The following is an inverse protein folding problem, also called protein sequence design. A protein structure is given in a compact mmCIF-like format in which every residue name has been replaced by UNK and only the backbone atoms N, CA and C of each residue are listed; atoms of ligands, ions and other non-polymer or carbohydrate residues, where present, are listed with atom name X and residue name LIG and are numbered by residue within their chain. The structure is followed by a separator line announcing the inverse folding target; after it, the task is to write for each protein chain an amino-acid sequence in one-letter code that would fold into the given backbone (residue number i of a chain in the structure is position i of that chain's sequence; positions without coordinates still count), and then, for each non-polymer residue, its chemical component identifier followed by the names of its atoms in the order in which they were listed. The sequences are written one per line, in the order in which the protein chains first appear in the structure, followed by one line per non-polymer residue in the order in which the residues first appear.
data_IF_573067839409
#
_entry.id   IF_573067839409
#
_cell.length_a   1.000
_cell.length_b   1.000
_cell.length_c   1.000
_cell.angle_alpha   90.00
_cell.angle_beta   90.00
_cell.angle_gamma   90.00
#
_symmetry.space_group_name_H-M   'P 1'
#
loop_
_entity.id
_entity.type
_entity.pdbx_description
1 polymer ?
#
# COMPACT_ATOMS: atom_id res chain seq x y z
N UNK A 1 -13.67 -2.68 6.77
CA UNK A 1 -13.13 -1.73 6.77
C UNK A 1 -12.37 -1.65 7.74
N UNK A 2 -10.88 -1.18 8.07
CA UNK A 2 -10.18 -1.08 9.02
C UNK A 2 -9.63 0.15 9.55
N UNK A 3 -10.18 0.09 10.98
CA UNK A 3 -10.36 1.87 11.58
C UNK A 3 -9.20 2.18 11.79
N UNK A 4 -7.83 1.27 12.14
CA UNK A 4 -6.25 1.43 12.97
C UNK A 4 -5.72 2.05 11.29
N UNK A 5 -6.22 2.29 9.97
CA UNK A 5 -5.23 2.85 8.79
C UNK A 5 -6.04 4.32 8.91
N UNK A 6 -6.52 4.62 9.24
CA UNK A 6 -7.63 6.05 9.31
C UNK A 6 -6.50 7.00 9.67
N UNK A 7 -5.45 7.36 10.26
CA UNK A 7 -4.95 8.76 10.03
C UNK A 7 -3.35 8.16 9.02
N UNK A 8 -3.30 6.95 8.51
CA UNK A 8 -2.68 6.77 7.71
C UNK A 8 -2.91 7.07 6.17
N UNK A 9 -4.18 6.63 5.97
CA UNK A 9 -5.32 7.28 5.12
C UNK A 9 -5.36 9.06 4.71
N UNK A 10 -5.53 9.45 5.90
CA UNK A 10 -5.65 10.90 6.10
C UNK A 10 -4.32 11.32 5.53
N UNK A 11 -3.54 10.72 5.99
CA UNK A 11 -2.03 11.45 5.33
C UNK A 11 -1.97 11.18 3.73
N UNK A 12 -2.38 9.68 3.44
CA UNK A 12 -1.99 9.70 2.14
C UNK A 12 -2.90 10.47 1.08
N UNK A 13 -4.10 11.09 1.83
CA UNK A 13 -5.08 11.86 1.04
C UNK A 13 -4.16 12.81 0.97
N UNK A 14 -3.55 13.75 2.16
CA UNK A 14 -2.83 14.81 1.81
C UNK A 14 -1.86 15.36 1.11
N UNK A 15 -0.99 14.03 0.42
CA UNK A 15 -0.11 14.01 -0.30
C UNK A 15 -0.75 13.21 -1.80
N UNK A 16 -2.05 13.19 -2.20
CA UNK A 16 -2.23 12.50 -3.41
C UNK A 16 -2.87 13.91 -4.19
N UNK A 17 -2.83 15.05 -4.14
CA UNK A 17 -3.37 15.93 -5.47
C UNK A 17 -2.63 15.91 -6.18
N UNK A 18 -3.42 15.72 -7.37
CA UNK A 18 -2.55 15.63 -8.73
C UNK A 18 -1.75 14.60 -9.50
N UNK A 19 -1.97 13.77 -8.05
CA UNK A 19 -0.95 12.21 -8.66
C UNK A 19 -1.47 10.90 -8.64
N UNK A 20 -1.23 9.92 -9.52
CA UNK A 20 -1.13 8.58 -9.68
C UNK A 20 -1.43 7.77 -8.59
N UNK A 21 -2.06 6.94 -8.48
CA UNK A 21 -1.96 6.15 -7.31
C UNK A 21 -2.33 4.74 -7.44
N UNK A 22 -1.48 3.89 -6.64
CA UNK A 22 -1.77 2.84 -6.88
C UNK A 22 -1.73 1.91 -5.55
N UNK A 23 -3.14 1.65 -5.24
CA UNK A 23 -3.06 1.15 -3.86
C UNK A 23 -3.16 -0.87 -4.01
N UNK A 24 -2.33 -1.54 -3.30
CA UNK A 24 -1.79 -2.69 -3.95
C UNK A 24 -2.61 -3.40 -2.48
N UNK A 25 -2.85 -4.41 -2.36
CA UNK A 25 -3.90 -5.18 -1.29
C UNK A 25 -4.75 -4.17 -1.28
N UNK A 26 -5.82 -3.72 -2.21
CA UNK A 26 -6.62 -2.51 -1.56
C UNK A 26 -7.93 -3.22 -1.19
N UNK A 27 -8.19 -4.38 -0.85
CA UNK A 27 -9.70 -4.27 -0.35
C UNK A 27 -10.85 -3.96 -0.53
N UNK A 28 -11.23 -3.26 -0.01
CA UNK A 28 -12.77 -2.81 0.18
C UNK A 28 -12.19 -1.18 -0.80
N UNK A 29 -10.93 -0.33 -0.76
CA UNK A 29 -10.64 0.82 -1.13
C UNK A 29 -10.11 1.61 -0.62
N UNK A 30 -10.28 1.39 0.95
CA UNK A 30 -9.79 2.68 2.22
C UNK A 30 -8.90 3.41 1.73
N UNK A 31 -7.90 3.25 1.33
CA UNK A 31 -6.39 4.43 0.32
C UNK A 31 -6.91 4.75 -0.71
N UNK A 32 -7.87 4.55 -0.90
CA UNK A 32 -8.05 5.05 -2.91
C UNK A 32 -9.32 5.73 -2.47
N UNK A 33 -10.42 5.40 -1.82
CA UNK A 33 -11.35 6.59 -1.67
C UNK A 33 -10.56 7.90 -1.00
N UNK A 34 -9.32 7.91 -0.09
CA UNK A 34 -8.98 8.99 0.35
C UNK A 34 -8.25 9.78 -0.51
N UNK A 35 -7.17 8.67 -1.41
CA UNK A 35 -6.54 9.38 -2.19
C UNK A 35 -7.44 10.36 -3.35
N UNK A 36 -8.90 9.72 -3.80
CA UNK A 36 -9.10 10.60 -4.83
C UNK A 36 -10.02 11.75 -4.52
N UNK A 37 -10.27 11.81 -2.51
CA UNK A 37 -11.94 12.91 -2.45
C UNK A 37 -10.23 13.58 -2.17
N UNK A 38 -9.59 13.30 -1.90
CA UNK A 38 -8.28 14.64 -1.79
C UNK A 38 -7.86 14.84 -3.16
N UNK A 39 -8.21 14.13 -4.54
CA UNK A 39 -7.92 15.66 -5.98
C UNK A 39 -6.71 14.26 -6.71
N UNK A 40 -6.56 13.34 -6.40
CA UNK A 40 -6.09 12.17 -7.02
C UNK A 40 -6.28 12.20 -8.17
N UNK A 41 -4.77 12.53 -9.44
CA UNK A 41 -5.68 12.63 -10.84
C UNK A 41 -6.09 11.12 -11.52
N UNK A 42 -5.51 10.32 -10.85
CA UNK A 42 -5.86 8.50 -11.41
C UNK A 42 -5.52 7.23 -10.18
N UNK A 43 -6.33 6.81 -9.62
CA UNK A 43 -6.27 5.60 -8.66
C UNK A 43 -6.22 4.68 -9.29
N UNK A 44 -5.68 3.82 -8.88
CA UNK A 44 -5.49 1.98 -9.84
C UNK A 44 -5.62 1.29 -7.87
N UNK A 45 -6.73 0.77 -7.47
CA UNK A 45 -7.35 -0.47 -6.98
C UNK A 45 -6.61 -1.97 -7.06
N UNK A 46 -5.85 -2.62 -6.72
CA UNK A 46 -5.20 -3.65 -7.13
C UNK A 46 -5.75 -4.97 -5.98
N UNK A 47 -6.26 -5.67 -6.10
CA UNK A 47 -6.58 -7.27 -5.23
C UNK A 47 -6.67 -8.38 -6.28
N UNK A 48 -6.34 -9.45 -5.34
CA UNK A 48 -6.87 -10.68 -6.35
C UNK A 48 -8.22 -11.31 -5.89
N UNK A 49 -9.21 -10.64 -4.80
CA UNK A 49 -10.55 -10.69 -4.57
C UNK A 49 -11.43 -9.99 -5.60
N UNK A 50 -11.96 -10.18 -6.62
CA UNK A 50 -12.93 -9.45 -6.81
C UNK A 50 -13.92 -8.78 -6.20
N UNK A 51 -14.49 -10.01 -5.38
CA UNK A 51 -15.71 -9.53 -4.33
C UNK A 51 -14.76 -7.74 -3.88
N UNK A 52 -13.81 -7.92 -3.42
CA UNK A 52 -13.40 -6.64 -2.63
C UNK A 52 -13.61 -5.78 -3.46
N UNK A 53 -13.02 -5.85 -4.80
CA UNK A 53 -12.70 -4.28 -6.19
C UNK A 53 -13.88 -3.90 -6.13
N UNK A 54 -15.33 -5.04 -6.26
CA UNK A 54 -16.55 -4.50 -6.59
C UNK A 54 -17.29 -3.87 -5.55
N UNK A 55 -16.71 -4.15 -4.39
CA UNK A 55 -17.22 -2.92 -3.14
C UNK A 55 -16.64 -1.95 -3.33
N UNK A 56 -15.35 -1.88 -3.71
CA UNK A 56 -14.11 -0.59 -3.62
C UNK A 56 -15.10 0.07 -4.83
N UNK A 57 -15.66 -0.36 -5.91
CA UNK A 57 -16.46 0.54 -6.92
C UNK A 57 -17.33 0.84 -6.17
N UNK A 58 -18.21 0.03 -6.08
CA UNK A 58 -19.66 0.83 -4.94
C UNK A 58 -18.81 1.93 -3.88
N UNK A 59 -17.79 1.56 -3.14
CA UNK A 59 -17.42 2.79 -2.12
C UNK A 59 -17.18 3.83 -2.72
N UNK A 60 -16.31 3.64 -4.35
CA UNK A 60 -16.22 4.69 -5.28
C UNK A 60 -17.65 5.85 -5.43
N UNK A 61 -18.45 5.16 -5.77
CA UNK A 61 -19.54 5.68 -6.05
C UNK A 61 -20.54 5.89 -4.72
N UNK A 62 -20.59 5.52 -3.70
CA UNK A 62 -21.37 5.81 -2.41
C UNK A 62 -20.63 7.49 -2.18
N UNK A 63 -19.05 7.39 -2.68
CA UNK A 63 -18.79 8.68 -1.67
C UNK A 63 -19.22 10.00 -2.64
N UNK A 64 -19.50 9.95 -3.99
CA UNK A 64 -19.82 10.84 -5.05
C UNK A 64 -18.62 10.94 -5.70
N UNK A 65 -17.44 9.84 -6.01
CA UNK A 65 -16.12 10.20 -6.61
C UNK A 65 -16.76 10.01 -7.97
N UNK A 66 -15.70 10.83 -8.65
CA UNK A 66 -15.67 10.23 -10.34
C UNK A 66 -15.11 9.26 -10.59
N UNK A 67 -15.76 8.14 -11.26
CA UNK A 67 -15.72 6.38 -11.39
C UNK A 67 -14.53 7.03 -12.25
N UNK A 68 -14.55 7.61 -13.64
CA UNK A 68 -13.50 7.46 -14.75
C UNK A 68 -11.87 7.82 -14.01
N UNK A 69 -11.95 8.18 -12.62
CA UNK A 69 -10.42 8.83 -11.80
C UNK A 69 -10.18 7.49 -11.43
N UNK A 70 -11.18 6.35 -11.00
CA UNK A 70 -10.39 4.92 -10.65
C UNK A 70 -10.89 3.64 -11.70
N UNK A 71 -9.80 3.19 -11.19
CA UNK A 71 -9.38 1.73 -11.67
C UNK A 71 -9.23 0.64 -11.15
N UNK A 72 -10.24 -0.63 -11.07
CA UNK A 72 -10.08 -2.36 -10.58
C UNK A 72 -8.86 -2.72 -11.46
N UNK A 73 -7.85 -3.18 -10.22
CA UNK A 73 -6.91 -4.59 -11.52
C UNK A 73 -6.94 -5.77 -10.78
N UNK A 74 -8.08 -6.68 -11.19
CA UNK A 74 -7.86 -8.32 -10.16
C UNK A 74 -6.79 -8.60 -10.31
N UNK A 75 -5.81 -8.76 -9.65
CA UNK A 75 -4.25 -9.41 -10.59
C UNK A 75 -3.73 -9.78 -9.28
N UNK A 76 -2.70 -11.05 -8.92
CA UNK A 76 -1.91 -11.48 -7.74
C UNK A 76 -1.06 -10.15 -7.93
N UNK A 77 -0.92 -9.70 -6.58
CA UNK A 77 0.40 -8.25 -6.55
C UNK A 77 1.56 -8.72 -6.67
N UNK A 78 2.27 -9.83 -6.08
CA UNK A 78 3.65 -10.07 -6.78
C UNK A 78 3.63 -10.42 -7.89
N UNK A 79 3.06 -10.70 -9.01
CA UNK A 79 3.08 -10.82 -10.53
C UNK A 79 3.20 -9.40 -11.11
N UNK A 80 1.72 -8.35 -10.29
CA UNK A 80 1.66 -7.34 -11.29
C UNK A 80 2.92 -6.33 -10.65
N UNK A 81 3.51 -6.20 -9.62
CA UNK A 81 5.05 -6.14 -8.88
C UNK A 81 6.06 -6.22 -9.54
N UNK A 82 6.08 -7.57 -10.53
CA UNK A 82 7.21 -7.74 -11.17
C UNK A 82 6.78 -6.94 -12.94
N UNK A 83 5.83 -6.28 -13.08
CA UNK A 83 5.49 -5.78 -14.42
C UNK A 83 6.44 -3.91 -14.48
N UNK A 84 6.51 -3.63 -15.83
CA UNK A 84 7.14 -2.11 -15.82
C UNK A 84 6.16 -0.97 -15.24
N UNK A 85 4.73 -1.12 -15.11
CA UNK A 85 3.71 -0.80 -15.17
C UNK A 85 3.68 0.30 -13.79
N UNK A 86 4.96 0.05 -12.64
CA UNK A 86 5.26 1.11 -11.20
C UNK A 86 5.67 2.14 -11.53
N UNK A 87 6.27 2.32 -13.27
CA UNK A 87 7.06 3.74 -13.25
C UNK A 87 6.17 4.50 -13.79
N UNK A 88 4.75 4.55 -13.51
CA UNK A 88 3.69 5.58 -14.14
C UNK A 88 2.92 6.02 -12.79
N UNK A 89 3.06 5.66 -11.46
CA UNK A 89 2.15 5.70 -10.31
C UNK A 89 3.86 7.00 -10.08
N UNK A 90 2.77 7.97 -9.06
CA UNK A 90 3.16 8.33 -7.85
C UNK A 90 3.42 8.30 -6.90
N UNK A 91 2.84 7.72 -6.53
CA UNK A 91 2.09 6.91 -4.78
C UNK A 91 2.13 5.37 -5.34
N UNK A 92 2.73 4.65 -4.02
CA UNK A 92 2.61 3.11 -4.60
C UNK A 92 2.12 2.99 -2.68
N UNK A 93 1.03 2.41 -2.69
CA UNK A 93 0.74 1.48 -1.48
C UNK A 93 0.44 0.31 -1.13
N UNK A 94 1.15 -0.51 -0.08
CA UNK A 94 1.62 -1.43 0.28
C UNK A 94 0.72 -2.16 1.59
N UNK A 95 -0.48 -2.32 1.45
CA UNK A 95 -0.97 -2.99 2.76
C UNK A 95 -1.17 -4.76 2.94
N UNK A 96 -0.53 -5.39 2.83
CA UNK A 96 -0.71 -6.99 2.50
C UNK A 96 -0.98 -7.51 4.26
N UNK A 97 -1.92 -8.59 3.94
CA UNK A 97 -2.22 -9.49 4.97
C UNK A 97 -1.21 -9.65 5.62
N UNK A 98 -1.38 -10.12 6.99
CA UNK A 98 -0.14 -10.51 7.75
C UNK A 98 0.30 -11.98 7.21
N UNK A 99 1.81 -11.79 7.07
CA UNK A 99 2.15 -12.73 6.54
C UNK A 99 2.90 -13.83 7.84
N UNK A 100 2.78 -13.50 8.49
CA UNK A 100 2.86 -14.17 10.12
C UNK A 100 1.88 -13.96 11.28
N UNK A 101 1.04 -15.21 11.44
CA UNK A 101 0.03 -14.73 12.63
C UNK A 101 0.79 -15.71 14.21
N UNK A 102 1.98 -16.08 13.77
CA UNK A 102 2.99 -16.75 15.33
C UNK A 102 4.15 -16.85 14.63
N UNK A 103 4.99 -16.46 15.68
CA UNK A 103 6.24 -16.08 15.64
C UNK A 103 7.28 -17.27 15.14
N UNK A 104 6.76 -18.60 14.99
CA UNK A 104 7.52 -19.76 14.50
C UNK A 104 7.22 -19.03 13.05
N UNK A 105 7.04 -18.05 12.06
CA UNK A 105 6.76 -17.67 10.79
C UNK A 105 7.31 -16.51 10.55
N UNK A 106 7.86 -16.05 11.86
CA UNK A 106 8.76 -14.25 11.96
C UNK A 106 9.36 -14.46 10.50
N UNK A 107 10.34 -15.26 10.29
CA UNK A 107 11.43 -15.18 9.10
C UNK A 107 10.95 -15.56 8.06
N UNK A 108 9.37 -16.17 7.99
CA UNK A 108 9.05 -16.52 6.24
C UNK A 108 8.46 -14.97 6.00
N UNK A 109 7.78 -13.99 7.18
CA UNK A 109 7.00 -13.13 7.05
C UNK A 109 8.37 -11.62 6.63
N UNK A 110 9.59 -11.80 7.26
CA UNK A 110 10.21 -10.69 6.91
C UNK A 110 10.62 -10.92 5.48
N UNK A 111 10.60 -12.00 4.82
CA UNK A 111 10.95 -12.71 3.33
C UNK A 111 9.81 -12.40 2.96
N UNK A 112 8.90 -12.12 2.97
CA UNK A 112 7.80 -11.68 2.14
C UNK A 112 7.66 -10.28 2.23
N UNK A 113 7.59 -9.38 3.31
CA UNK A 113 7.73 -8.06 3.43
C UNK A 113 9.05 -7.52 2.39
N UNK A 114 9.85 -8.18 2.44
CA UNK A 114 11.53 -7.93 2.12
C UNK A 114 10.98 -7.83 0.52
N UNK A 115 10.43 -9.27 -0.37
CA UNK A 115 10.36 -9.42 -1.57
C UNK A 115 9.35 -8.78 -1.86
N UNK A 116 7.90 -8.38 -1.40
CA UNK A 116 7.21 -7.00 -2.28
C UNK A 116 7.26 -5.61 -2.31
N UNK A 117 8.28 -5.19 -1.15
CA UNK A 117 9.46 -3.45 -1.00
C UNK A 117 10.17 -4.06 -1.81
N UNK A 118 11.22 -4.77 -2.21
CA UNK A 118 12.09 -4.79 -2.83
C UNK A 118 11.31 -4.70 -4.80
N UNK A 119 10.70 -5.31 -4.99
CA UNK A 119 9.73 -5.26 -6.19
C UNK A 119 9.03 -4.02 -6.19
N UNK A 120 8.72 -3.50 -5.15
CA UNK A 120 7.89 -2.20 -5.66
C UNK A 120 9.15 -1.08 -5.91
N UNK A 121 10.28 -0.79 -5.12
CA UNK A 121 11.53 -0.16 -5.00
C UNK A 121 12.04 -0.37 -6.64
N UNK A 122 11.74 -1.16 -7.23
CA UNK A 122 12.97 -1.55 -8.50
C UNK A 122 12.31 -0.92 -9.53
N UNK A 123 10.35 -1.14 -9.61
CA UNK A 123 10.11 -0.58 -10.76
C UNK A 123 9.73 0.69 -10.62
N UNK A 124 9.20 1.48 -8.72
CA UNK A 124 8.80 2.64 -8.88
C UNK A 124 9.86 3.81 -9.50
N UNK A 125 9.40 4.63 -10.52
CA UNK A 125 10.11 5.95 -11.12
C UNK A 125 11.11 6.79 -9.49
N UNK A 126 12.13 7.18 -9.72
CA UNK A 126 12.47 8.44 -8.91
C UNK A 126 12.01 9.21 -8.55
N UNK A 127 11.58 9.65 -7.25
CA UNK A 127 10.46 10.75 -6.70
C UNK A 127 9.49 10.11 -5.91
N UNK A 128 9.08 9.27 -6.08
CA UNK A 128 7.83 8.64 -5.50
C UNK A 128 7.80 8.60 -4.52
N UNK A 129 6.54 8.35 -3.97
CA UNK A 129 6.62 7.94 -2.81
C UNK A 129 6.04 6.69 -2.39
N UNK A 130 6.48 5.72 -1.06
CA UNK A 130 6.23 4.72 -0.80
C UNK A 130 5.50 4.61 0.07
N UNK A 131 3.98 3.81 0.36
CA UNK A 131 3.62 3.39 2.21
C UNK A 131 3.36 2.31 1.76
N UNK A 132 3.90 1.85 3.07
CA UNK A 132 3.97 -0.09 3.23
C UNK A 132 3.79 -0.46 4.73
N UNK A 133 3.35 -1.16 4.84
CA UNK A 133 2.51 -1.59 6.21
C UNK A 133 2.98 -2.75 6.38
N UNK A 134 3.28 -3.36 8.04
CA UNK A 134 2.98 -4.50 8.13
C UNK A 134 1.84 -4.80 9.50
N UNK A 135 0.73 -5.84 9.12
CA UNK A 135 0.17 -5.83 10.28
C UNK A 135 0.42 -7.64 10.92
N UNK A 136 1.54 -7.60 10.59
CA UNK A 136 2.10 -9.37 11.58
C UNK A 136 2.76 -9.05 12.79
N UNK A 137 2.29 -9.03 14.02
CA UNK A 137 2.41 -8.93 15.58
C UNK A 137 3.84 -10.03 15.69
N UNK A 138 4.07 -10.35 14.95
CA UNK A 138 5.84 -11.28 15.04
C UNK A 138 6.80 -10.29 14.17
N UNK A 139 6.38 -9.28 13.78
CA UNK A 139 7.28 -8.79 12.84
C UNK A 139 7.54 -7.15 13.78
N UNK A 140 7.95 -6.63 14.79
CA UNK A 140 8.12 -5.11 15.01
C UNK A 140 8.49 -4.16 14.16
N UNK A 141 8.63 -2.78 14.74
CA UNK A 141 8.73 -1.82 14.09
C UNK A 141 10.32 -1.82 13.86
N UNK A 142 11.14 -2.00 14.25
CA UNK A 142 12.79 -2.32 14.29
C UNK A 142 12.83 -3.22 13.39
N UNK A 143 12.43 -3.95 13.15
CA UNK A 143 12.26 -5.57 12.67
C UNK A 143 11.97 -5.00 10.87
N UNK A 144 10.83 -4.43 11.01
CA UNK A 144 9.98 -3.78 10.11
C UNK A 144 11.51 -2.89 8.90
N UNK A 145 11.43 -2.10 9.55
CA UNK A 145 12.59 -1.20 9.42
C UNK A 145 13.79 -1.72 8.55
N UNK A 146 13.88 -2.16 9.73
CA UNK A 146 15.87 -2.94 8.65
C UNK A 146 15.16 -3.51 7.61
N UNK A 147 14.32 -4.27 7.61
CA UNK A 147 13.63 -5.22 6.10
C UNK A 147 13.65 -4.18 5.29
N UNK A 148 12.84 -3.39 5.21
CA UNK A 148 12.83 -2.06 4.32
C UNK A 148 14.02 -1.60 4.08
N UNK A 149 15.01 -1.10 4.71
CA UNK A 149 15.96 -0.37 4.21
C UNK A 149 17.09 -1.99 3.54
N UNK A 150 16.89 -3.00 3.87
CA UNK A 150 17.63 -4.20 3.38
C UNK A 150 16.60 -4.06 2.15
N UNK A 151 15.45 -4.30 1.49
CA UNK A 151 15.13 -4.21 0.30
C UNK A 151 15.25 -3.12 -0.71
N UNK A 152 15.20 -1.74 0.02
CA UNK A 152 15.83 -0.67 -0.88
C UNK A 152 17.49 -0.57 -1.16
N UNK A 153 18.34 -1.65 0.01
CA UNK A 153 20.14 -1.62 -0.41
C UNK A 153 20.16 -2.77 -1.77
N UNK A 154 19.45 -3.89 -1.75
CA UNK A 154 18.87 -5.01 -2.66
C UNK A 154 18.91 -4.33 -3.92
N UNK A 155 17.42 -3.48 -4.15
CA UNK A 155 17.27 -2.96 -5.28
C UNK A 155 17.99 -1.51 -6.03
N UNK A 156 19.29 -1.17 -5.03
CA UNK A 156 20.00 -0.48 -5.45
C UNK A 156 19.32 1.03 -5.21
N UNK A 157 18.78 1.62 -4.69
CA UNK A 157 17.91 2.12 -4.10
C UNK A 157 18.20 3.52 -2.90
N UNK A 158 18.29 4.63 -3.48
CA UNK A 158 18.38 5.72 -2.16
C UNK A 158 17.00 5.78 -1.60
N UNK A 159 16.82 5.26 -0.20
CA UNK A 159 15.63 5.94 0.12
C UNK A 159 15.70 6.80 1.45
N UNK A 160 14.50 7.36 1.96
CA UNK A 160 14.45 8.34 2.74
C UNK A 160 13.02 8.26 3.30
N UNK A 161 13.15 7.69 4.75
CA UNK A 161 11.67 7.42 5.93
C UNK A 161 11.17 8.69 5.94
N UNK A 162 10.69 8.95 5.31
CA UNK A 162 9.97 10.45 5.53
C UNK A 162 8.68 9.82 7.00
N UNK A 163 7.83 9.05 7.50
CA UNK A 163 7.06 9.29 8.75
C UNK A 163 7.13 7.92 8.77
N UNK A 164 7.25 7.32 10.15
CA UNK A 164 6.84 6.42 10.88
C UNK A 164 5.02 6.07 11.13
N UNK A 165 4.23 5.76 10.59
CA UNK A 165 3.39 5.07 10.75
C UNK A 165 2.37 4.33 11.86
N UNK A 166 2.01 4.51 12.83
CA UNK A 166 1.04 4.25 13.53
C UNK A 166 -0.33 3.63 13.90
N UNK A 167 -0.70 2.74 14.41
CA UNK A 167 -1.86 2.95 14.78
C UNK A 167 -2.65 4.53 15.47
N UNK A 168 -3.83 4.33 14.98
CA UNK A 168 -4.69 5.46 16.05
C UNK A 168 -4.49 5.35 17.89
N UNK A 169 -4.54 6.80 18.34
CA UNK A 169 -4.35 6.40 19.67
C UNK A 169 -5.81 5.99 20.17
N UNK A 170 -7.17 5.67 19.74
CA UNK A 170 -8.11 5.15 19.60
C UNK A 170 -8.13 3.52 19.32
N UNK A 171 -7.23 3.24 18.72
CA UNK A 171 -7.05 1.77 18.88
C UNK A 171 -7.06 0.59 19.77
N UNK A 172 -7.43 -0.23 20.32
CA UNK A 172 -7.57 -1.17 20.95
C UNK A 172 -6.53 -1.75 21.15
N UNK A 173 -5.26 -1.87 21.65
CA UNK A 173 -3.99 -2.86 22.00
C UNK A 173 -4.68 -4.33 22.01
#
# INVERSE_FOLDING_TARGET
FFIDQRENRALLGSLSHGKKVLNVFSYTGGFSIYALKSGAREVHSLDSSKRALDVCEDNVKLNGLNPNLHRSIQADAMEFLKTDALGDYDIVVLDPPAFAKRASARHAAVQGYKRINLRAMEGMKAGSLLFTFSCSQAVDDALFTNTIVAAAIQAGRTVRILHRLHQPADHPV
#
